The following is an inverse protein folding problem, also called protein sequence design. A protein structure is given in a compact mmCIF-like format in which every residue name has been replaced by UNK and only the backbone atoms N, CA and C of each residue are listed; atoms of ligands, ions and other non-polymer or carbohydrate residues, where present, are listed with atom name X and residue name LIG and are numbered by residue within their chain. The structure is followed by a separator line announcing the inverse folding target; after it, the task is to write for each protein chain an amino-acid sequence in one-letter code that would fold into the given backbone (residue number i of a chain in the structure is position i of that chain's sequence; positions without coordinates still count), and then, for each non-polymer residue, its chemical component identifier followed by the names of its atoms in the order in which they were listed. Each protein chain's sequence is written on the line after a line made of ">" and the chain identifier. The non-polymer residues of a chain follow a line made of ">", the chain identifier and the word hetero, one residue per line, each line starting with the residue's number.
data_IF_712052410950
#
_entry.id   IF_712052410950
#
_cell.length_a   1.000
_cell.length_b   1.000
_cell.length_c   1.000
_cell.angle_alpha   90.00
_cell.angle_beta   90.00
_cell.angle_gamma   90.00
#
_symmetry.space_group_name_H-M   'P 1'
#
loop_
_entity.id
_entity.type
_entity.pdbx_description
1 polymer ?
#
# COMPACT_ATOMS: atom_id res chain seq x y z
N UNK A 1 12.03 58.99 20.78
CA UNK A 1 11.56 60.29 20.93
C UNK A 1 12.03 60.58 19.79
N UNK A 2 10.69 61.44 18.58
CA UNK A 2 11.09 62.56 17.44
C UNK A 2 12.33 62.63 16.85
N UNK A 3 12.11 62.84 15.55
CA UNK A 3 11.11 63.53 14.73
C UNK A 3 11.45 62.94 13.29
N UNK A 4 10.62 62.32 12.38
CA UNK A 4 9.86 63.50 10.93
C UNK A 4 10.99 64.83 10.36
N UNK A 5 10.96 64.24 8.97
CA UNK A 5 11.31 65.31 8.29
C UNK A 5 10.62 64.51 6.74
N UNK A 6 9.79 65.21 6.11
CA UNK A 6 9.23 65.27 4.71
C UNK A 6 9.81 66.29 3.88
N UNK A 7 10.06 66.11 3.16
CA UNK A 7 10.59 66.82 1.94
C UNK A 7 9.81 66.75 0.78
N UNK A 8 8.39 67.67 0.04
CA UNK A 8 8.12 67.00 -1.14
C UNK A 8 8.26 68.36 -1.98
N UNK A 9 8.64 67.61 -3.50
CA UNK A 9 9.59 68.86 -4.45
C UNK A 9 8.29 68.24 -5.34
N UNK A 10 7.27 68.89 -6.33
CA UNK A 10 6.52 69.23 -7.19
C UNK A 10 7.83 69.77 -7.97
N UNK A 11 8.03 69.25 -9.85
CA UNK A 11 8.16 70.28 -10.56
C UNK A 11 7.44 69.04 -11.74
N UNK A 12 6.73 70.13 -13.06
CA UNK A 12 6.32 70.02 -14.23
C UNK A 12 6.16 69.06 -15.16
N UNK A 13 4.84 68.46 -15.80
CA UNK A 13 4.50 68.41 -16.93
C UNK A 13 5.08 68.52 -18.39
N UNK A 14 5.97 67.77 -19.33
CA UNK A 14 5.73 67.63 -20.31
C UNK A 14 4.96 66.74 -21.21
N UNK A 15 3.93 67.54 -21.91
CA UNK A 15 3.24 66.86 -22.77
C UNK A 15 3.40 66.47 -24.13
N UNK A 16 3.89 65.17 -24.53
CA UNK A 16 4.18 65.19 -25.92
C UNK A 16 3.01 63.95 -26.50
N UNK A 17 2.27 64.60 -27.83
CA UNK A 17 1.67 63.41 -28.61
C UNK A 17 1.94 62.65 -29.36
N UNK A 18 1.70 61.23 -29.45
CA UNK A 18 1.26 60.22 -30.56
C UNK A 18 2.03 58.86 -30.22
N UNK A 19 1.41 58.20 -30.09
CA UNK A 19 0.97 56.85 -30.97
C UNK A 19 0.14 55.92 -30.07
N UNK A 20 -1.19 55.34 -30.23
CA UNK A 20 -2.11 54.29 -30.22
C UNK A 20 -1.13 52.88 -30.16
N UNK A 21 -1.35 52.44 -29.22
CA UNK A 21 -1.33 50.95 -29.40
C UNK A 21 -1.89 50.29 -28.20
N UNK A 22 -2.79 49.90 -28.59
CA UNK A 22 -4.00 48.86 -27.10
C UNK A 22 -2.88 48.11 -26.63
N UNK A 23 -2.77 48.49 -25.49
CA UNK A 23 -2.49 47.71 -24.15
C UNK A 23 -3.06 46.39 -24.00
N UNK A 24 -3.03 45.36 -24.43
CA UNK A 24 -4.07 44.13 -24.64
C UNK A 24 -3.73 43.59 -23.23
N UNK A 25 -5.12 43.34 -22.58
CA UNK A 25 -5.61 42.32 -21.37
C UNK A 25 -4.13 41.17 -21.54
N UNK A 26 -3.20 41.83 -20.29
CA UNK A 26 -2.44 40.64 -20.05
C UNK A 26 -3.90 39.95 -19.57
N UNK A 27 -4.48 38.74 -19.57
CA UNK A 27 -5.16 37.09 -18.94
C UNK A 27 -3.97 37.20 -17.95
N UNK A 28 -4.43 37.58 -16.36
CA UNK A 28 -3.91 37.01 -15.28
C UNK A 28 -4.16 35.60 -15.52
N UNK A 29 -2.85 34.71 -15.76
CA UNK A 29 -2.64 33.62 -15.16
C UNK A 29 -2.96 32.72 -14.37
N UNK A 30 -4.29 32.24 -14.35
CA UNK A 30 -4.84 31.29 -13.33
C UNK A 30 -3.69 30.51 -12.57
N UNK A 31 -2.90 30.48 -11.16
CA UNK A 31 -2.27 29.26 -10.32
C UNK A 31 -3.26 28.44 -9.42
N UNK A 32 -4.74 28.76 -9.59
CA UNK A 32 -5.68 28.45 -8.77
C UNK A 32 -5.86 26.95 -8.96
N UNK A 33 -5.91 26.36 -9.99
CA UNK A 33 -6.42 24.62 -10.34
C UNK A 33 -5.20 23.44 -9.60
N UNK A 34 -3.66 23.88 -10.09
CA UNK A 34 -2.79 23.09 -9.04
C UNK A 34 -2.65 22.99 -8.23
N UNK A 35 -2.69 24.47 -7.45
CA UNK A 35 -2.60 24.49 -5.86
C UNK A 35 -3.95 24.01 -5.17
N UNK A 36 -5.07 23.77 -5.80
CA UNK A 36 -6.13 22.73 -5.03
C UNK A 36 -5.92 21.84 -5.32
N UNK A 37 -5.46 21.18 -6.66
CA UNK A 37 -5.16 19.46 -6.61
C UNK A 37 -4.22 19.22 -5.39
N UNK A 38 -2.78 19.96 -5.44
CA UNK A 38 -2.33 19.36 -4.83
C UNK A 38 -1.92 19.27 -3.35
N UNK A 39 -3.54 20.61 -2.83
CA UNK A 39 -4.24 20.54 -1.54
C UNK A 39 -4.66 19.04 -1.05
N UNK A 40 -5.48 18.90 -2.12
CA UNK A 40 -6.24 17.71 -1.95
C UNK A 40 -5.73 16.33 -2.33
N UNK A 41 -4.50 16.36 -2.73
CA UNK A 41 -4.00 15.27 -2.64
C UNK A 41 -2.75 14.92 -1.54
N UNK A 42 -2.68 16.13 -1.12
CA UNK A 42 -1.93 16.31 0.31
C UNK A 42 -2.65 15.63 1.40
N UNK A 43 -4.23 16.14 1.55
CA UNK A 43 -5.06 15.77 2.48
C UNK A 43 -5.26 14.31 2.42
N UNK A 44 -5.14 13.39 1.17
CA UNK A 44 -5.53 12.58 1.20
C UNK A 44 -4.53 11.50 1.71
N UNK A 45 -3.20 11.59 1.08
CA UNK A 45 -1.60 10.97 1.33
C UNK A 45 -1.85 10.84 2.79
N UNK A 46 -2.39 12.43 3.70
CA UNK A 46 -2.07 12.32 4.89
C UNK A 46 -2.99 11.19 5.81
N UNK A 47 -4.35 11.23 5.40
CA UNK A 47 -5.50 10.57 5.57
C UNK A 47 -5.30 9.18 5.60
N UNK A 48 -4.49 8.77 4.86
CA UNK A 48 -4.32 7.44 4.15
C UNK A 48 -2.98 7.38 5.40
N UNK A 49 -2.06 7.70 5.64
CA UNK A 49 -1.20 7.58 6.28
C UNK A 49 -1.37 7.49 7.92
N UNK A 50 -2.09 8.51 8.08
CA UNK A 50 -2.44 8.43 9.66
C UNK A 50 -3.56 7.21 9.97
N UNK A 51 -4.03 6.91 9.05
CA UNK A 51 -5.20 5.59 9.36
C UNK A 51 -4.30 4.37 9.21
N UNK A 52 -3.48 3.96 8.27
CA UNK A 52 -2.54 3.11 8.04
C UNK A 52 -1.75 2.74 9.81
N UNK A 53 -0.87 4.58 10.18
CA UNK A 53 -0.51 3.94 11.74
C UNK A 53 -1.53 3.87 13.00
N UNK A 54 -2.59 3.87 12.48
CA UNK A 54 -3.66 3.91 13.43
C UNK A 54 -4.39 2.39 13.74
N UNK A 55 -3.98 1.74 12.49
CA UNK A 55 -4.17 0.16 12.23
C UNK A 55 -3.62 -0.22 12.85
N UNK A 56 -1.67 -0.23 12.51
CA UNK A 56 -0.85 -0.38 13.06
C UNK A 56 -0.59 -0.88 14.27
N UNK A 57 -1.10 0.44 15.46
CA UNK A 57 -0.89 0.39 16.70
C UNK A 57 -1.90 0.10 17.39
N UNK A 58 -3.39 -0.37 16.36
CA UNK A 58 -4.60 -0.93 17.28
C UNK A 58 -4.35 -2.62 17.33
N UNK A 59 -3.53 -3.08 16.27
CA UNK A 59 -2.28 -4.21 15.89
C UNK A 59 -1.27 -4.50 17.62
N UNK A 60 -1.13 -3.66 17.62
CA UNK A 60 0.07 -3.41 18.69
C UNK A 60 -0.74 -3.81 20.19
N UNK A 61 -1.78 -2.92 20.31
CA UNK A 61 -2.47 -2.67 21.11
C UNK A 61 -3.26 -4.49 21.79
N UNK A 62 -4.00 -4.53 21.04
CA UNK A 62 -4.67 -5.92 20.79
C UNK A 62 -3.46 -7.01 20.71
N UNK A 63 -2.46 -7.09 20.38
CA UNK A 63 -1.81 -8.13 20.48
C UNK A 63 -0.90 -8.66 21.89
N UNK A 64 -0.77 -7.53 22.01
CA UNK A 64 0.55 -7.06 23.51
C UNK A 64 -0.26 -8.04 24.71
N UNK A 65 0.53 -8.89 24.89
CA UNK A 65 0.51 -9.84 26.17
C UNK A 65 -0.79 -11.20 25.62
N UNK A 66 -1.12 -11.25 23.95
CA UNK A 66 -1.93 -11.94 24.13
C UNK A 66 -1.75 -13.85 24.57
N UNK A 67 -0.70 -14.28 24.33
CA UNK A 67 -0.36 -15.41 24.78
C UNK A 67 -0.95 -15.62 26.05
N UNK A 68 -1.38 -14.85 26.84
CA UNK A 68 -1.75 -15.11 28.49
C UNK A 68 -2.67 -14.90 28.82
N UNK A 69 -3.85 -14.79 27.42
CA UNK A 69 -4.91 -14.98 27.22
C UNK A 69 -5.88 -16.36 27.42
N UNK A 70 -6.77 -16.52 27.78
CA UNK A 70 -7.59 -17.81 27.97
C UNK A 70 -7.64 -18.07 26.49
N UNK A 71 -7.75 -19.45 26.52
CA UNK A 71 -8.07 -19.58 24.95
C UNK A 71 -9.33 -19.44 24.19
N UNK A 72 -10.16 -19.27 24.81
CA UNK A 72 -11.79 -18.60 23.80
C UNK A 72 -11.33 -17.19 23.45
N UNK A 73 -10.93 -16.27 24.22
CA UNK A 73 -9.85 -14.61 24.51
C UNK A 73 -8.97 -14.78 23.28
N UNK A 74 -7.83 -15.53 23.44
CA UNK A 74 -7.20 -15.62 22.94
C UNK A 74 -7.09 -16.15 20.87
N UNK A 75 -8.32 -16.60 20.76
CA UNK A 75 -8.88 -17.01 19.46
C UNK A 75 -9.92 -15.75 19.25
N UNK A 76 -9.82 -15.08 19.71
CA UNK A 76 -10.75 -13.59 19.82
C UNK A 76 -9.96 -12.40 19.01
N UNK A 77 -9.08 -12.64 19.95
CA UNK A 77 -8.28 -11.78 19.74
C UNK A 77 -7.52 -12.11 18.04
N UNK A 78 -6.76 -13.34 17.93
CA UNK A 78 -6.01 -13.91 16.91
C UNK A 78 -7.31 -13.49 15.69
N UNK A 79 -8.45 -13.65 15.73
CA UNK A 79 -9.41 -13.25 14.39
C UNK A 79 -9.36 -11.77 14.25
N UNK A 80 -9.35 -10.88 15.06
CA UNK A 80 -9.66 -9.78 14.86
C UNK A 80 -8.01 -9.11 14.50
N UNK A 81 -7.25 -9.61 15.04
CA UNK A 81 -5.92 -9.15 15.06
C UNK A 81 -5.49 -9.53 13.29
N UNK A 82 -6.03 -10.62 12.99
CA UNK A 82 -5.70 -10.74 11.35
C UNK A 82 -6.74 -10.28 10.18
N UNK A 83 -7.90 -9.99 10.85
CA UNK A 83 -8.64 -8.82 10.16
C UNK A 83 -8.09 -7.33 10.29
N UNK A 84 -7.32 -6.82 11.18
CA UNK A 84 -6.36 -5.44 11.02
C UNK A 84 -5.76 -5.78 10.48
N UNK A 85 -4.97 -6.71 10.15
CA UNK A 85 -3.68 -6.68 9.89
C UNK A 85 -4.21 -7.04 7.79
N UNK A 86 -5.07 -7.76 7.36
CA UNK A 86 -5.22 -7.64 5.78
C UNK A 86 -5.42 -6.39 5.90
N UNK A 87 -6.56 -5.45 6.61
CA UNK A 87 -6.72 -4.11 6.59
C UNK A 87 -5.48 -3.21 6.10
N UNK A 88 -4.67 -3.36 7.34
CA UNK A 88 -3.63 -2.64 7.25
C UNK A 88 -2.80 -2.99 5.66
N UNK A 89 -2.69 -4.25 5.45
CA UNK A 89 -2.11 -4.37 4.20
C UNK A 89 -2.48 -3.89 2.84
N UNK A 90 -4.14 -3.56 2.87
CA UNK A 90 -4.81 -3.44 1.65
C UNK A 90 -4.24 -1.81 1.92
N UNK A 91 -4.50 -0.96 2.80
CA UNK A 91 -4.26 0.36 3.27
C UNK A 91 -2.52 0.53 2.93
N UNK A 92 -1.34 0.25 3.22
CA UNK A 92 -0.54 0.40 2.55
C UNK A 92 -0.38 0.23 1.04
N UNK A 93 -0.59 -0.31 0.22
CA UNK A 93 -1.19 -0.60 -1.42
C UNK A 93 -1.84 0.39 -1.33
N UNK A 94 -2.50 0.90 -0.83
CA UNK A 94 -3.72 2.41 -1.17
C UNK A 94 -3.19 3.59 -1.16
N UNK A 95 -2.21 3.22 -0.05
CA UNK A 95 -1.17 4.87 0.24
C UNK A 95 0.00 4.92 -0.77
N UNK A 96 0.51 3.87 -1.18
CA UNK A 96 1.53 3.89 -2.06
C UNK A 96 1.25 4.04 -3.84
N UNK A 97 0.08 3.52 -4.02
CA UNK A 97 -0.41 3.35 -5.01
C UNK A 97 -1.19 5.06 -5.56
N UNK A 98 -1.39 5.47 -4.14
CA UNK A 98 -1.79 7.04 -4.34
C UNK A 98 -0.35 8.02 -4.38
N UNK A 99 1.22 7.44 -3.74
CA UNK A 99 1.84 8.22 -3.56
C UNK A 99 2.73 8.29 -4.46
N UNK A 100 2.73 7.19 -5.46
CA UNK A 100 3.14 6.71 -6.89
C UNK A 100 2.66 7.82 -8.21
N UNK A 101 1.49 8.04 -7.82
CA UNK A 101 0.81 9.22 -9.20
C UNK A 101 1.82 10.37 -9.55
N UNK A 102 2.22 10.75 -10.84
CA UNK A 102 2.92 11.57 -11.26
C UNK A 102 2.31 13.09 -10.56
N UNK A 103 0.89 12.58 -10.68
CA UNK A 103 0.91 14.48 -9.60
C UNK A 103 0.50 14.76 -8.16
N UNK A 104 1.13 13.25 -7.92
CA UNK A 104 0.92 13.34 -6.40
C UNK A 104 2.51 13.86 -5.86
N UNK A 105 3.87 14.10 -6.57
CA UNK A 105 5.32 14.36 -6.31
C UNK A 105 5.26 15.48 -4.75
N UNK A 106 4.67 16.05 -4.97
CA UNK A 106 4.46 17.48 -3.98
C UNK A 106 4.28 16.82 -2.65
N UNK A 107 3.13 16.30 -3.00
CA UNK A 107 2.20 15.81 -1.22
C UNK A 107 3.04 14.13 -0.64
N UNK A 108 3.82 13.74 -2.10
CA UNK A 108 4.77 12.39 -1.07
C UNK A 108 5.77 13.03 -0.87
N UNK A 109 6.26 14.06 -1.05
CA UNK A 109 7.59 14.84 -0.33
C UNK A 109 6.89 14.95 1.24
N UNK A 110 5.49 15.68 0.93
CA UNK A 110 5.17 15.98 2.50
C UNK A 110 4.60 15.00 3.12
N UNK A 111 4.27 13.68 2.63
CA UNK A 111 4.09 12.33 3.04
C UNK A 111 5.71 11.71 4.19
N UNK A 112 6.39 11.75 3.36
CA UNK A 112 7.91 11.37 4.06
C UNK A 112 8.76 12.43 4.86
N UNK A 113 8.25 13.81 4.74
CA UNK A 113 8.32 14.84 6.02
C UNK A 113 7.85 14.72 7.05
N UNK A 114 6.47 13.98 7.16
CA UNK A 114 5.54 13.51 7.92
C UNK A 114 6.59 12.63 8.56
N UNK A 115 6.97 11.45 7.81
CA UNK A 115 7.30 10.06 8.64
C UNK A 115 8.61 9.93 8.60
N UNK A 116 9.23 11.07 8.40
CA UNK A 116 10.62 11.52 9.44
C UNK A 116 10.18 12.51 10.67
N UNK A 117 9.79 13.57 10.63
CA UNK A 117 9.78 14.40 11.61
C UNK A 117 8.43 15.02 12.37
N UNK A 118 7.54 13.96 12.74
CA UNK A 118 6.04 13.53 13.72
C UNK A 118 6.50 13.71 14.72
N UNK A 119 6.42 14.87 16.11
CA UNK A 119 7.26 15.11 17.23
C UNK A 119 6.06 14.05 18.24
N UNK A 120 4.45 13.69 17.44
CA UNK A 120 3.66 12.60 18.61
C UNK A 120 4.52 11.11 18.19
N UNK A 121 5.41 10.47 16.96
CA UNK A 121 5.27 9.21 16.88
C UNK A 121 6.96 8.68 17.24
N UNK A 122 6.50 7.60 17.79
CA UNK A 122 8.24 7.02 18.49
C UNK A 122 8.69 6.47 17.02
N UNK A 123 9.62 5.59 17.14
CA UNK A 123 10.59 4.52 16.34
C UNK A 123 9.92 3.78 15.81
N UNK A 124 9.22 3.26 16.89
CA UNK A 124 8.68 2.06 16.18
C UNK A 124 7.04 2.10 15.40
N UNK A 125 6.60 3.69 15.56
CA UNK A 125 5.37 3.55 14.70
C UNK A 125 5.48 4.14 13.26
N UNK A 126 7.25 4.59 12.82
CA UNK A 126 7.52 4.52 11.76
C UNK A 126 7.76 3.32 11.00
N UNK A 127 7.50 2.10 11.79
CA UNK A 127 7.75 0.58 11.00
C UNK A 127 6.36 0.62 10.24
N UNK A 128 5.02 0.80 10.32
CA UNK A 128 4.22 1.08 10.13
C UNK A 128 4.32 0.82 8.04
N UNK A 129 5.09 2.18 7.64
CA UNK A 129 5.36 2.62 6.45
C UNK A 129 6.53 1.74 5.70
N UNK A 130 7.13 0.97 6.38
CA UNK A 130 8.31 0.25 6.22
C UNK A 130 8.32 -0.33 4.37
N UNK A 131 7.16 -1.18 4.03
CA UNK A 131 6.49 -1.40 3.26
C UNK A 131 6.35 -0.69 1.95
N UNK A 132 5.42 0.32 2.31
CA UNK A 132 5.20 1.48 1.90
C UNK A 132 6.54 2.54 1.05
N UNK A 133 7.64 2.73 1.95
CA UNK A 133 8.80 3.28 1.69
C UNK A 133 9.81 2.29 0.43
N UNK A 134 9.55 1.10 0.21
CA UNK A 134 9.71 0.04 -0.07
C UNK A 134 9.39 -0.05 -1.51
N UNK A 135 8.31 0.46 -1.67
CA UNK A 135 7.49 0.70 -2.82
C UNK A 135 7.74 2.06 -3.26
N UNK A 136 7.78 2.80 -2.61
CA UNK A 136 8.06 4.37 -3.21
C UNK A 136 9.78 4.34 -3.75
N UNK A 137 10.23 3.61 -3.18
CA UNK A 137 12.07 3.54 -3.53
C UNK A 137 12.14 2.84 -5.01
N UNK A 138 11.29 2.12 -5.19
CA UNK A 138 10.98 0.84 -6.25
C UNK A 138 10.43 2.17 -7.58
N UNK A 139 9.35 2.63 -7.17
CA UNK A 139 8.44 3.30 -8.24
C UNK A 139 8.92 4.29 -8.77
N UNK A 140 9.08 5.07 -7.82
CA UNK A 140 9.57 6.55 -7.74
C UNK A 140 11.01 6.60 -9.01
N UNK A 141 11.87 5.78 -8.31
CA UNK A 141 13.16 5.32 -9.66
C UNK A 141 12.57 5.42 -10.84
N UNK A 142 12.10 4.40 -11.27
CA UNK A 142 11.08 3.80 -12.64
C UNK A 142 10.66 4.83 -13.35
N UNK A 143 9.93 6.03 -12.83
CA UNK A 143 9.79 7.04 -13.15
C UNK A 143 10.62 7.93 -13.74
N UNK A 144 12.08 7.48 -13.61
CA UNK A 144 12.72 8.54 -14.55
C UNK A 144 12.42 9.53 -14.32
N UNK A 145 12.50 10.72 -13.66
CA UNK A 145 12.29 12.13 -13.11
C UNK A 145 13.79 12.38 -12.32
N UNK A 146 14.08 13.76 -12.48
CA UNK A 146 14.87 14.04 -11.35
C UNK A 146 14.55 14.35 -10.09
N UNK A 147 13.21 14.65 -9.62
CA UNK A 147 12.46 14.87 -8.67
C UNK A 147 11.81 13.21 -7.55
N UNK A 148 11.14 12.40 -8.67
CA UNK A 148 11.11 10.87 -8.53
C UNK A 148 12.02 10.59 -8.25
N UNK A 149 13.91 10.73 -8.49
CA UNK A 149 14.99 9.72 -8.30
C UNK A 149 15.25 10.23 -6.99
N UNK A 150 14.96 11.84 -6.90
CA UNK A 150 15.86 12.12 -5.25
C UNK A 150 14.08 11.50 -4.38
N UNK A 151 13.38 11.70 -4.46
CA UNK A 151 12.75 11.42 -3.56
C UNK A 151 12.83 9.75 -3.27
N UNK A 152 12.69 8.68 -4.13
CA UNK A 152 13.52 7.35 -4.30
C UNK A 152 14.37 6.81 -3.07
N UNK A 153 15.21 7.72 -3.94
CA UNK A 153 16.68 8.19 -2.57
C UNK A 153 16.30 8.20 -1.14
N UNK A 154 15.91 8.92 -0.75
CA UNK A 154 15.33 9.65 0.24
C UNK A 154 14.58 8.55 1.11
N UNK A 155 13.54 8.04 0.12
CA UNK A 155 12.99 7.10 0.65
C UNK A 155 14.06 5.86 0.89
N UNK A 156 14.76 5.28 0.40
CA UNK A 156 15.84 4.44 0.80
C UNK A 156 16.55 5.03 1.92
N UNK A 157 16.72 5.59 1.60
CA UNK A 157 17.77 6.30 3.22
C UNK A 157 17.10 6.01 4.51
N UNK A 158 15.40 6.97 4.78
CA UNK A 158 14.42 6.10 5.67
C UNK A 158 14.55 4.58 5.77
N UNK A 159 14.19 3.55 4.88
CA UNK A 159 14.66 2.30 4.97
C UNK A 159 15.80 1.67 5.69
N UNK A 160 16.80 2.16 5.49
CA UNK A 160 18.14 1.89 5.53
C UNK A 160 18.11 2.08 7.33
N UNK A 161 17.44 3.49 8.08
CA UNK A 161 17.42 3.84 9.18
C UNK A 161 16.20 2.67 9.64
N UNK A 162 14.94 2.53 9.24
CA UNK A 162 14.52 2.04 9.91
C UNK A 162 14.35 0.19 9.87
N UNK A 163 15.57 -0.04 8.87
CA UNK A 163 16.07 -1.58 9.37
C UNK A 163 16.57 -1.73 10.92
N UNK A 164 17.35 -0.67 11.41
CA UNK A 164 17.89 -0.69 12.77
C UNK A 164 16.85 -0.73 13.64
N UNK A 165 15.92 0.27 13.17
CA UNK A 165 14.69 0.59 14.25
C UNK A 165 13.81 -1.13 14.08
N UNK A 166 14.06 -1.93 13.12
CA UNK A 166 12.99 -3.10 13.10
C UNK A 166 13.70 -4.41 14.13
N UNK A 167 15.52 -4.19 13.54
CA UNK A 167 16.67 -5.14 14.77
C UNK A 167 16.03 -4.57 15.82
N UNK A 168 15.91 -3.47 16.75
CA UNK A 168 15.89 -3.35 17.91
C UNK A 168 14.16 -3.47 18.70
N UNK A 169 13.27 -3.69 17.91
CA UNK A 169 11.97 -4.04 17.99
C UNK A 169 12.11 -5.18 17.56
N UNK A 170 13.35 -6.47 17.28
CA UNK A 170 12.45 -7.78 16.96
C UNK A 170 11.65 -8.57 17.22
N UNK A 171 12.08 -9.13 18.51
CA UNK A 171 11.10 -9.57 19.34
C UNK A 171 9.43 -9.45 19.86
N UNK A 172 9.75 -7.68 20.03
CA UNK A 172 8.28 -7.66 20.34
C UNK A 172 7.45 -7.19 19.18
N UNK A 173 8.14 -7.09 17.58
CA UNK A 173 7.58 -7.50 16.39
C UNK A 173 6.97 -8.84 16.35
N UNK A 174 7.68 -10.04 16.29
CA UNK A 174 7.49 -10.92 16.56
C UNK A 174 6.35 -11.75 16.99
N UNK A 175 6.19 -10.99 18.41
CA UNK A 175 5.29 -11.33 19.27
C UNK A 175 4.14 -10.48 18.34
N UNK A 176 3.82 -9.58 18.22
CA UNK A 176 2.76 -9.02 17.73
C UNK A 176 2.13 -8.95 16.71
N UNK A 177 3.41 -9.48 15.02
CA UNK A 177 2.91 -9.88 14.16
C UNK A 177 2.66 -11.02 13.25
N UNK A 178 4.06 -12.00 14.35
CA UNK A 178 4.49 -13.06 13.47
C UNK A 178 3.60 -14.53 13.60
N UNK A 179 1.92 -13.99 13.86
CA UNK A 179 0.76 -14.89 14.31
C UNK A 179 0.37 -14.69 12.53
N UNK A 180 0.46 -13.66 12.10
CA UNK A 180 -0.77 -13.12 10.88
C UNK A 180 -0.20 -13.71 9.31
N UNK A 181 1.21 -14.06 9.57
CA UNK A 181 2.11 -14.55 8.15
C UNK A 181 1.79 -15.76 8.24
N UNK A 182 1.17 -16.48 8.97
CA UNK A 182 0.75 -17.85 8.81
C UNK A 182 -0.20 -18.36 7.89
N UNK A 183 -0.03 -18.45 6.51
CA UNK A 183 -0.95 -18.84 5.95
C UNK A 183 -1.66 -19.89 5.90
N UNK A 184 -2.92 -20.54 5.98
CA UNK A 184 -3.73 -21.49 6.47
C UNK A 184 -3.59 -22.79 5.71
N UNK A 185 -3.67 -23.98 7.01
CA UNK A 185 -3.24 -25.42 7.09
C UNK A 185 -2.01 -25.37 7.83
N UNK A 186 -2.60 -25.35 9.31
CA UNK A 186 -1.33 -25.81 9.84
C UNK A 186 -1.22 -27.31 9.50
N UNK A 187 0.35 -27.37 8.70
CA UNK A 187 0.46 -28.63 7.84
C UNK A 187 0.37 -29.93 9.59
N UNK A 188 -0.19 -30.33 9.40
CA UNK A 188 -0.67 -31.93 10.74
C UNK A 188 -0.29 -32.99 9.75
N UNK A 189 1.19 -33.37 9.94
CA UNK A 189 1.83 -34.98 9.28
C UNK A 189 1.27 -35.86 10.02
N UNK A 190 -0.07 -36.36 9.38
CA UNK A 190 -0.73 -37.35 9.54
C UNK A 190 -0.12 -38.91 8.90
N UNK A 191 -0.07 -39.77 9.28
CA UNK A 191 0.64 -41.08 9.52
C UNK A 191 -0.24 -41.36 7.85
N UNK A 192 1.04 -41.66 6.98
CA UNK A 192 0.18 -42.40 5.77
C UNK A 192 -0.34 -43.08 5.87
N UNK A 193 -0.48 -44.07 6.90
CA UNK A 193 -1.87 -45.28 6.77
C UNK A 193 -2.56 -45.33 7.25
N UNK A 194 -2.99 -44.03 8.13
CA UNK A 194 -4.17 -43.26 8.96
C UNK A 194 -4.85 -42.83 7.27
N UNK A 195 -4.09 -41.84 6.59
CA UNK A 195 -4.79 -41.35 5.34
C UNK A 195 -5.20 -42.13 4.39
N UNK A 196 -4.53 -43.27 4.17
CA UNK A 196 -4.80 -44.49 3.29
C UNK A 196 -5.71 -45.17 3.92
N UNK A 197 -5.70 -44.81 5.15
CA UNK A 197 -7.61 -45.90 5.82
C UNK A 197 -8.57 -45.24 5.65
N UNK A 198 -8.22 -44.30 6.18
CA UNK A 198 -9.53 -42.81 5.61
C UNK A 198 -10.21 -42.58 4.00
N UNK A 199 -8.99 -42.79 3.03
CA UNK A 199 -9.32 -42.73 1.43
C UNK A 199 -9.64 -44.49 1.42
N UNK A 200 -9.60 -45.51 1.84
CA UNK A 200 -10.37 -47.31 1.76
C UNK A 200 -11.65 -46.80 2.31
N UNK A 201 -12.40 -45.91 3.12
CA UNK A 201 -13.09 -45.84 3.80
C UNK A 201 -14.22 -45.41 2.71
N UNK A 202 -13.86 -44.29 1.68
CA UNK A 202 -14.37 -43.66 0.83
C UNK A 202 -14.45 -44.07 -0.72
N UNK A 203 -13.91 -44.69 -0.66
CA UNK A 203 -13.65 -45.62 -2.21
C UNK A 203 -13.20 -46.67 -1.95
N UNK A 204 -13.74 -47.47 -2.77
CA UNK A 204 -13.34 -48.95 -2.93
C UNK A 204 -12.40 -49.31 -4.05
N UNK A 205 -11.58 -50.48 -4.29
CA UNK A 205 -10.19 -50.57 -5.84
C UNK A 205 -11.32 -50.93 -7.18
N UNK A 206 -12.30 -51.30 -6.72
CA UNK A 206 -13.34 -51.97 -7.94
C UNK A 206 -13.96 -50.74 -8.29
N UNK A 207 -14.24 -49.48 -7.52
CA UNK A 207 -15.05 -48.38 -7.96
C UNK A 207 -13.95 -47.60 -8.52
N UNK A 208 -12.96 -47.69 -8.43
CA UNK A 208 -11.69 -46.34 -9.35
C UNK A 208 -11.40 -47.17 -10.43
N UNK A 209 -11.45 -48.69 -10.55
CA UNK A 209 -11.14 -49.33 -11.66
C UNK A 209 -12.51 -49.13 -12.53
N UNK A 210 -13.54 -49.34 -12.39
CA UNK A 210 -14.79 -49.18 -12.35
C UNK A 210 -14.83 -47.56 -13.50
N UNK A 211 -14.62 -46.77 -12.67
CA UNK A 211 -14.66 -45.49 -12.96
C UNK A 211 -13.42 -45.40 -14.25
N UNK A 212 -12.60 -46.17 -14.48
CA UNK A 212 -11.62 -45.72 -15.04
C UNK A 212 -12.18 -46.33 -16.79
N UNK A 213 -12.86 -47.91 -17.20
CA UNK A 213 -13.52 -48.60 -17.90
C UNK A 213 -14.37 -47.85 -18.66
N UNK A 214 -15.34 -47.02 -17.29
CA UNK A 214 -16.23 -45.93 -18.09
C UNK A 214 -15.79 -45.00 -18.81
N UNK A 215 -14.23 -44.15 -17.81
CA UNK A 215 -14.00 -43.33 -18.85
C UNK A 215 -13.25 -43.58 -20.22
N UNK A 216 -12.60 -44.72 -20.35
CA UNK A 216 -12.13 -45.27 -21.38
C UNK A 216 -13.24 -45.97 -22.64
N UNK A 217 -14.60 -46.34 -22.16
CA UNK A 217 -15.52 -46.90 -23.01
C UNK A 217 -16.08 -45.48 -23.47
N UNK A 218 -16.30 -44.29 -22.57
CA UNK A 218 -16.62 -43.49 -22.96
C UNK A 218 -15.87 -42.56 -24.23
N UNK A 219 -14.95 -42.18 -23.84
CA UNK A 219 -13.39 -42.03 -25.00
C UNK A 219 -13.83 -43.19 -26.05
N UNK A 220 -14.05 -44.19 -26.47
CA UNK A 220 -13.96 -45.18 -27.53
C UNK A 220 -15.49 -44.80 -27.90
N UNK A 221 -16.42 -44.13 -27.50
CA UNK A 221 -17.52 -43.86 -28.25
C UNK A 221 -17.47 -42.58 -28.72
N UNK A 222 -17.05 -41.39 -27.77
CA UNK A 222 -16.98 -40.67 -28.58
C UNK A 222 -16.07 -40.27 -29.96
N UNK A 223 -15.03 -41.64 -30.19
CA UNK A 223 -14.12 -41.28 -31.21
C UNK A 223 -15.09 -42.02 -32.16
N UNK A 224 -15.90 -42.96 -32.15
CA UNK A 224 -16.84 -43.63 -33.63
C UNK A 224 -17.69 -42.46 -33.70
N UNK A 225 -18.57 -41.58 -32.88
CA UNK A 225 -18.94 -40.80 -33.18
C UNK A 225 -18.78 -39.34 -33.96
N UNK A 226 -17.35 -39.42 -34.03
CA UNK A 226 -16.75 -38.34 -34.91
C UNK A 226 -16.59 -39.17 -36.02
N UNK A 227 -15.73 -40.14 -36.05
CA UNK A 227 -15.86 -41.06 -37.51
C UNK A 227 -17.32 -40.81 -38.47
N UNK A 228 -18.27 -41.23 -37.48
CA UNK A 228 -19.77 -41.33 -38.61
C UNK A 228 -19.89 -39.84 -38.69
N UNK A 229 -19.83 -38.80 -38.01
CA UNK A 229 -19.95 -37.49 -38.97
C UNK A 229 -18.86 -36.76 -40.21
N UNK A 230 -18.01 -37.62 -39.69
CA UNK A 230 -16.82 -37.47 -41.07
C UNK A 230 -17.02 -38.24 -41.60
N UNK A 231 -17.70 -39.45 -42.08
CA UNK A 231 -17.85 -40.50 -42.97
C UNK A 231 -19.25 -40.16 -43.95
N UNK A 232 -20.27 -38.99 -43.48
CA UNK A 232 -21.44 -39.09 -44.41
C UNK A 232 -21.41 -37.92 -44.95
N UNK A 233 -20.59 -37.22 -45.87
CA UNK A 233 -20.48 -36.54 -46.83
C UNK A 233 -19.81 -37.16 -48.42
#
# INVERSE_FOLDING_TARGET
>A
MRLVSVALLLTTAFALPGCNKRLGDVPAALPAASAAQDTSATARLREEGDGLLALHRQIVVLMDGEATLPAAQRREVQALGQQLFHELLQRQQRLADLALRPESLEATAALLTRIESEPGWFDADRLAFKEVLGQLATGLKNAQTLDGIKLARRAQEDLDTLAEVEKAYEQELKEVFGGFAKRGIELKRERWTDYVAKLKALYTREAAEDFLQLLLVGLLHLGQRVQVLLGAT
#
